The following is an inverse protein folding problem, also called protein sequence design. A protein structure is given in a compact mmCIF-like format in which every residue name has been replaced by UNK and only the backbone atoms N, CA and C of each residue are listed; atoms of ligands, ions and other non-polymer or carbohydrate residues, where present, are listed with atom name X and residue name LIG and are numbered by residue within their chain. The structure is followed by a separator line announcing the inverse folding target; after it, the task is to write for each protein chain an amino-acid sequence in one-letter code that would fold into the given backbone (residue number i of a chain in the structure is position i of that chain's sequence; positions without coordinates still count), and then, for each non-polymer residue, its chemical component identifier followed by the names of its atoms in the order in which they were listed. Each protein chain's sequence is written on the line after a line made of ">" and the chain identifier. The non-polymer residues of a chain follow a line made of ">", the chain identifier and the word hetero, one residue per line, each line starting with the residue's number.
data_IF_769975151568
#
_entry.id   IF_769975151568
#
_cell.length_a   1.000
_cell.length_b   1.000
_cell.length_c   1.000
_cell.angle_alpha   90.00
_cell.angle_beta   90.00
_cell.angle_gamma   90.00
#
_symmetry.space_group_name_H-M   'P 1'
#
loop_
_entity.id
_entity.type
_entity.pdbx_description
1 polymer ?
#
# COMPACT_ATOMS: atom_id res chain seq x y z
N UNK A 1 25.45 16.27 -52.44
CA UNK A 1 26.78 15.55 -51.62
C UNK A 1 26.52 16.40 -50.82
N UNK A 2 25.39 15.91 -48.98
CA UNK A 2 25.19 17.27 -47.91
C UNK A 2 26.15 16.98 -47.02
N UNK A 3 27.18 17.35 -46.70
CA UNK A 3 28.06 17.93 -45.72
C UNK A 3 27.25 17.53 -44.62
N UNK A 4 27.58 16.49 -43.67
CA UNK A 4 27.14 15.83 -42.47
C UNK A 4 28.15 16.91 -41.48
N UNK A 5 26.72 18.18 -40.89
CA UNK A 5 27.51 18.89 -39.91
C UNK A 5 28.23 18.54 -38.28
N UNK A 6 29.32 17.75 -38.51
CA UNK A 6 30.30 17.20 -37.76
C UNK A 6 30.52 18.53 -36.10
N UNK A 7 29.31 18.12 -35.04
CA UNK A 7 29.24 18.75 -34.00
C UNK A 7 30.65 19.31 -33.25
N UNK A 8 31.01 20.23 -32.96
CA UNK A 8 31.96 21.14 -31.86
C UNK A 8 31.94 20.77 -31.28
N UNK A 9 33.47 20.20 -30.71
CA UNK A 9 33.22 19.73 -29.61
C UNK A 9 32.60 20.07 -27.91
N UNK A 10 32.33 21.63 -27.78
CA UNK A 10 31.22 22.34 -27.21
C UNK A 10 29.69 21.21 -27.56
N UNK A 11 29.52 21.49 -28.63
CA UNK A 11 27.92 20.85 -29.50
C UNK A 11 28.04 19.16 -28.63
N UNK A 12 29.03 18.62 -28.91
CA UNK A 12 29.09 17.03 -28.42
C UNK A 12 28.94 17.15 -26.90
N UNK A 13 29.56 17.69 -26.32
CA UNK A 13 29.16 18.18 -24.48
C UNK A 13 27.76 17.80 -24.55
N UNK A 14 27.19 19.49 -24.71
CA UNK A 14 25.63 19.84 -24.58
C UNK A 14 24.80 18.42 -24.70
N UNK A 15 25.19 17.95 -26.01
CA UNK A 15 24.33 16.63 -26.58
C UNK A 15 24.20 15.67 -25.49
N UNK A 16 25.64 15.21 -25.41
CA UNK A 16 25.73 14.19 -24.12
C UNK A 16 25.45 14.67 -22.82
N UNK A 17 25.26 15.94 -21.99
CA UNK A 17 24.97 16.10 -21.09
C UNK A 17 23.06 16.53 -21.21
N UNK A 18 22.64 17.06 -22.10
CA UNK A 18 21.02 16.78 -22.32
C UNK A 18 20.79 15.40 -22.32
N UNK A 19 21.51 14.73 -23.16
CA UNK A 19 20.91 12.97 -23.14
C UNK A 19 21.19 12.67 -21.74
N UNK A 20 22.06 12.76 -21.27
CA UNK A 20 22.10 12.51 -19.67
C UNK A 20 20.74 12.84 -18.79
N UNK A 21 20.61 14.10 -19.11
CA UNK A 21 19.42 14.70 -18.31
C UNK A 21 18.32 14.40 -18.39
N UNK A 22 17.78 13.86 -19.77
CA UNK A 22 16.35 13.36 -20.11
C UNK A 22 16.72 11.87 -19.65
N UNK A 23 17.57 11.17 -19.74
CA UNK A 23 17.61 9.57 -18.96
C UNK A 23 17.48 10.16 -17.47
N UNK A 24 17.99 10.48 -16.95
CA UNK A 24 17.58 11.05 -15.08
C UNK A 24 16.68 10.76 -14.71
N UNK A 25 15.90 11.74 -15.62
CA UNK A 25 14.47 12.44 -15.63
C UNK A 25 13.20 10.96 -16.22
N UNK A 26 13.59 10.50 -17.26
CA UNK A 26 12.85 9.52 -17.91
C UNK A 26 12.76 8.16 -17.13
N UNK A 27 14.09 7.92 -16.51
CA UNK A 27 14.58 6.61 -15.30
C UNK A 27 13.77 6.48 -13.84
N UNK A 28 12.92 7.76 -13.29
CA UNK A 28 12.01 7.16 -12.72
C UNK A 28 10.56 6.59 -12.97
N UNK A 29 10.05 7.25 -13.80
CA UNK A 29 8.79 6.57 -14.86
C UNK A 29 8.69 5.18 -15.32
N UNK A 30 10.50 5.01 -15.74
CA UNK A 30 10.20 3.99 -16.49
C UNK A 30 10.66 2.89 -15.56
N UNK A 31 10.94 2.77 -14.74
CA UNK A 31 11.78 1.91 -13.56
C UNK A 31 10.80 1.48 -12.56
N UNK A 32 9.38 2.38 -12.32
CA UNK A 32 8.28 2.70 -10.74
C UNK A 32 9.01 1.91 -9.82
N UNK A 33 9.87 2.64 -9.25
CA UNK A 33 11.09 2.57 -7.82
C UNK A 33 9.90 2.47 -6.94
N UNK A 34 10.04 1.04 -6.01
CA UNK A 34 8.65 1.30 -5.01
C UNK A 34 9.35 2.35 -3.81
N UNK A 35 8.64 2.87 -3.11
CA UNK A 35 8.33 4.53 -2.56
C UNK A 35 9.17 4.33 -1.16
N UNK A 36 10.00 5.29 -1.44
CA UNK A 36 11.14 5.20 0.23
C UNK A 36 10.09 6.11 1.41
N UNK A 37 9.28 7.30 0.67
CA UNK A 37 8.60 8.18 1.73
C UNK A 37 7.55 8.13 0.86
N UNK A 38 6.17 8.17 2.40
CA UNK A 38 5.29 8.03 1.52
C UNK A 38 4.29 9.40 3.11
N UNK A 39 3.49 10.05 2.43
CA UNK A 39 3.23 11.30 3.48
C UNK A 39 1.69 10.48 4.00
N UNK A 40 1.22 10.12 4.87
CA UNK A 40 -0.04 9.85 5.49
C UNK A 40 -1.08 10.89 5.81
N UNK A 41 -2.24 11.25 5.30
CA UNK A 41 -3.16 11.80 5.52
C UNK A 41 -4.35 11.26 6.05
N UNK A 42 -4.41 10.14 6.47
CA UNK A 42 -5.62 9.17 6.44
C UNK A 42 -5.26 9.01 8.06
N UNK A 43 -6.52 9.36 8.60
CA UNK A 43 -6.70 9.07 10.08
C UNK A 43 -6.48 7.38 10.96
N UNK A 44 -6.32 6.66 9.75
CA UNK A 44 -6.49 4.84 9.97
C UNK A 44 -4.95 5.03 10.49
N UNK A 45 -4.11 5.66 10.36
CA UNK A 45 -2.53 5.66 11.11
C UNK A 45 -1.76 6.72 11.30
N UNK A 46 -1.59 7.15 12.15
CA UNK A 46 -0.61 8.00 12.32
C UNK A 46 -0.37 9.04 11.18
N UNK A 47 -1.05 10.34 10.92
CA UNK A 47 -1.17 11.43 9.78
C UNK A 47 0.69 11.82 10.30
N UNK A 48 1.28 11.96 9.17
CA UNK A 48 2.68 12.70 8.90
C UNK A 48 3.37 11.67 7.97
N UNK A 49 4.90 11.69 7.98
CA UNK A 49 5.78 11.50 7.18
C UNK A 49 6.02 9.53 7.65
N UNK A 50 6.33 9.21 6.42
CA UNK A 50 6.73 7.57 6.83
C UNK A 50 7.72 6.81 5.97
N UNK A 51 8.69 6.51 6.61
CA UNK A 51 9.74 5.88 5.82
C UNK A 51 9.61 4.30 5.63
N UNK A 52 9.49 4.12 4.32
CA UNK A 52 9.53 2.70 3.70
C UNK A 52 10.38 2.11 3.41
N UNK A 53 10.63 0.79 3.80
CA UNK A 53 11.54 -0.30 3.17
C UNK A 53 11.37 -1.27 2.32
N UNK A 54 11.73 -1.40 1.01
CA UNK A 54 10.93 -2.11 0.36
C UNK A 54 11.92 -3.36 0.24
N UNK A 55 11.07 -4.45 0.47
CA UNK A 55 12.23 -5.92 0.87
C UNK A 55 12.51 -6.19 2.29
N UNK A 56 12.25 -5.49 2.95
CA UNK A 56 12.35 -5.73 4.35
C UNK A 56 11.44 -6.90 5.28
N UNK A 57 12.22 -7.67 5.32
CA UNK A 57 10.99 -8.83 6.10
C UNK A 57 9.91 -8.00 7.25
N UNK A 58 8.94 -8.48 7.05
CA UNK A 58 7.79 -8.01 7.58
C UNK A 58 6.56 -9.09 8.62
N UNK A 59 6.98 -8.55 9.36
CA UNK A 59 6.25 -9.39 10.63
C UNK A 59 4.99 -9.44 11.52
N UNK A 60 4.25 -9.55 12.23
CA UNK A 60 2.78 -9.59 12.94
C UNK A 60 3.07 -8.32 13.67
N UNK A 61 2.43 -7.23 13.93
CA UNK A 61 2.57 -6.47 14.49
C UNK A 61 3.65 -5.00 13.69
N UNK A 62 3.95 -5.09 13.02
CA UNK A 62 4.38 -4.27 11.73
C UNK A 62 3.89 -3.54 11.00
N UNK A 63 4.02 -2.18 10.94
CA UNK A 63 3.33 -1.13 9.97
C UNK A 63 4.16 -1.86 8.75
N UNK A 64 2.81 -1.39 7.61
CA UNK A 64 3.40 -1.94 6.12
C UNK A 64 3.06 -0.91 5.79
N UNK A 65 3.58 -0.52 4.37
CA UNK A 65 2.92 0.24 3.23
C UNK A 65 2.41 -1.00 1.93
N UNK A 66 0.95 -1.24 1.78
CA UNK A 66 0.16 -2.16 0.97
C UNK A 66 -0.64 -1.33 -0.53
N UNK A 67 -0.77 -2.42 -1.35
CA UNK A 67 -1.84 -1.66 -2.09
C UNK A 67 -3.14 -3.17 -2.03
N UNK A 68 -4.16 -2.55 -1.64
CA UNK A 68 -5.04 -3.34 -1.53
C UNK A 68 -5.54 -3.89 -2.92
N UNK A 69 -6.37 -5.06 -2.37
CA UNK A 69 -6.96 -6.01 -3.90
C UNK A 69 -7.14 -5.13 -4.98
N UNK A 70 -7.49 -5.70 -5.83
CA UNK A 70 -7.86 -4.57 -7.11
C UNK A 70 -9.84 -4.29 -7.26
N UNK A 71 -10.14 -4.98 -6.09
CA UNK A 71 -11.92 -4.61 -6.37
C UNK A 71 -12.17 -3.99 -4.92
N UNK A 72 -11.24 -3.75 -3.79
CA UNK A 72 -10.73 -3.08 -2.82
C UNK A 72 -10.63 -2.05 -2.98
N UNK A 73 -9.37 -1.84 -4.06
CA UNK A 73 -8.97 -0.26 -4.56
C UNK A 73 -10.38 0.22 -5.39
N UNK A 74 -10.86 -0.73 -6.58
CA UNK A 74 -11.66 0.55 -7.29
C UNK A 74 -13.11 0.49 -6.41
N UNK A 75 -12.85 -0.08 -5.44
CA UNK A 75 -14.27 0.35 -4.21
C UNK A 75 -14.06 1.43 -3.18
N UNK A 76 -12.55 1.57 -3.03
CA UNK A 76 -12.34 2.79 -2.31
C UNK A 76 -12.27 3.71 -3.07
N UNK A 77 -11.63 3.75 -4.31
CA UNK A 77 -11.68 5.39 -5.18
C UNK A 77 -13.39 5.46 -5.46
N UNK A 78 -14.29 4.74 -5.90
CA UNK A 78 -15.41 5.06 -6.66
C UNK A 78 -16.06 6.07 -4.92
N UNK A 79 -15.69 4.96 -3.88
CA UNK A 79 -16.58 5.81 -2.64
C UNK A 79 -15.31 7.08 -2.17
N UNK A 80 -14.39 8.03 -2.65
CA UNK A 80 -13.47 8.96 -2.24
C UNK A 80 -12.93 8.46 -0.99
N UNK A 81 -13.22 6.86 -0.29
CA UNK A 81 -11.95 6.82 0.70
C UNK A 81 -10.82 6.75 0.47
N UNK A 82 -9.85 6.26 -0.41
CA UNK A 82 -8.45 6.77 -0.88
C UNK A 82 -8.99 6.90 -2.83
N UNK A 83 -7.77 7.70 -3.28
CA UNK A 83 -7.34 7.52 -5.00
C UNK A 83 -6.87 6.55 -4.93
N UNK A 84 -7.03 5.55 -6.36
CA UNK A 84 -6.85 4.44 -6.73
C UNK A 84 -5.28 3.97 -6.92
N UNK A 85 -4.55 4.94 -7.03
CA UNK A 85 -3.16 5.31 -6.49
C UNK A 85 -2.01 5.38 -5.40
N UNK A 86 -2.85 5.61 -4.28
CA UNK A 86 -2.60 5.54 -3.13
C UNK A 86 -2.29 4.42 -2.66
N UNK A 87 -0.83 4.02 -1.86
CA UNK A 87 -1.39 2.69 -1.00
C UNK A 87 -1.91 3.13 0.48
N UNK A 88 -2.26 1.89 1.17
CA UNK A 88 -2.64 1.93 2.20
C UNK A 88 -1.06 1.99 3.54
N UNK A 89 -1.57 2.28 4.59
CA UNK A 89 -0.64 2.03 5.63
C UNK A 89 -1.65 1.75 6.59
N UNK A 90 -1.40 -0.04 7.12
CA UNK A 90 -1.26 -0.30 7.85
C UNK A 90 -0.76 -1.19 8.91
N UNK A 91 -1.50 -2.32 9.71
CA UNK A 91 -0.59 -3.06 10.87
C UNK A 91 -0.72 -4.12 10.20
N UNK A 92 -0.05 -5.43 10.35
CA UNK A 92 0.21 -6.53 10.02
C UNK A 92 -0.63 -7.22 10.94
N UNK A 93 -1.56 -7.81 11.32
CA UNK A 93 -2.05 -8.46 12.00
C UNK A 93 -2.00 -9.23 12.68
N UNK A 94 -2.11 -10.46 11.50
CA UNK A 94 -2.04 -12.15 10.96
C UNK A 94 -1.06 -12.40 10.10
N UNK A 95 -0.32 -13.80 10.20
CA UNK A 95 0.41 -13.85 9.22
C UNK A 95 0.25 -15.40 8.89
N UNK A 96 1.18 -16.19 8.27
CA UNK A 96 1.59 -17.54 8.24
C UNK A 96 0.92 -18.05 9.44
N UNK A 97 0.04 -19.19 9.20
CA UNK A 97 0.21 -19.96 10.13
C UNK A 97 -1.56 -19.86 11.15
N UNK A 98 -1.80 -18.29 11.36
CA UNK A 98 -2.73 -17.62 11.86
C UNK A 98 -4.27 -18.44 11.56
N UNK A 99 -4.95 -18.37 11.83
CA UNK A 99 -6.51 -18.64 11.65
C UNK A 99 -7.12 -17.34 11.89
N UNK A 100 -8.01 -17.06 10.58
CA UNK A 100 -8.73 -15.84 10.85
C UNK A 100 -9.90 -16.18 10.55
N UNK A 101 -10.67 -15.55 11.10
CA UNK A 101 -12.37 -16.12 11.06
C UNK A 101 -13.15 -14.37 10.82
N UNK A 102 -13.79 -14.39 10.26
CA UNK A 102 -15.04 -13.29 10.33
C UNK A 102 -16.57 -13.77 10.36
N UNK A 103 -17.16 -13.62 11.81
CA UNK A 103 -17.68 -14.46 12.12
C UNK A 103 -18.99 -12.77 12.86
N UNK A 104 -20.18 -13.11 12.06
CA UNK A 104 -20.92 -11.59 11.93
C UNK A 104 -20.24 -10.61 11.93
N UNK A 105 -20.60 -9.65 12.92
CA UNK A 105 -20.18 -8.01 12.70
C UNK A 105 -18.09 -8.58 13.59
N UNK A 106 -17.66 -9.69 14.34
CA UNK A 106 -16.54 -9.66 14.73
C UNK A 106 -15.68 -10.24 13.39
N UNK A 107 -14.13 -9.66 13.61
CA UNK A 107 -13.12 -10.47 13.13
C UNK A 107 -12.33 -11.13 14.01
N UNK A 108 -11.70 -12.06 13.80
CA UNK A 108 -10.95 -12.98 15.33
C UNK A 108 -10.08 -13.51 14.69
N UNK A 109 -8.52 -13.15 15.14
CA UNK A 109 -7.85 -13.63 15.02
C UNK A 109 -6.92 -14.60 16.05
N UNK A 110 -6.48 -16.44 15.94
CA UNK A 110 -6.79 -17.56 16.91
C UNK A 110 -7.79 -17.36 17.75
N UNK A 111 -9.22 -17.49 17.77
CA UNK A 111 -10.18 -17.53 18.57
C UNK A 111 -10.32 -16.15 19.30
N UNK A 112 -9.31 -14.99 18.82
CA UNK A 112 -8.98 -13.81 19.69
C UNK A 112 -10.18 -13.12 18.77
N UNK A 113 -10.89 -11.88 18.97
CA UNK A 113 -11.84 -10.76 18.46
C UNK A 113 -10.36 -9.47 18.65
N UNK A 114 -10.38 -9.09 17.33
CA UNK A 114 -9.53 -7.82 16.58
C UNK A 114 -10.11 -7.29 16.37
N UNK A 115 -10.98 -7.07 15.76
CA UNK A 115 -11.75 -5.91 15.41
C UNK A 115 -13.24 -6.03 14.90
N UNK A 116 -13.87 -5.17 15.63
CA UNK A 116 -15.48 -5.13 14.73
C UNK A 116 -15.72 -4.00 13.31
N UNK A 117 -16.76 -5.05 12.40
CA UNK A 117 -16.79 -4.27 11.39
C UNK A 117 -18.14 -3.73 11.37
N UNK A 118 -17.99 -2.63 10.50
CA UNK A 118 -19.57 -1.98 10.38
C UNK A 118 -20.21 -2.39 9.44
N UNK A 119 -21.94 -2.43 9.20
CA UNK A 119 -22.59 -3.12 7.99
C UNK A 119 -22.45 -1.44 6.74
N UNK A 120 -22.09 -0.65 7.39
CA UNK A 120 -22.09 0.64 6.53
C UNK A 120 -21.26 2.15 6.44
N UNK A 121 -20.64 2.18 5.35
CA UNK A 121 -20.02 3.33 6.10
C UNK A 121 -20.50 4.88 6.13
N UNK A 122 -20.04 5.68 6.66
CA UNK A 122 -20.28 7.47 7.02
C UNK A 122 -21.75 7.73 6.44
N UNK A 123 -22.29 7.18 5.21
CA UNK A 123 -22.71 7.68 4.04
C UNK A 123 -24.07 6.87 3.92
N UNK A 124 -23.92 5.67 4.81
CA UNK A 124 -24.75 4.61 4.86
C UNK A 124 -25.02 3.67 3.84
N UNK A 125 -23.77 3.56 3.28
CA UNK A 125 -23.49 2.85 2.01
C UNK A 125 -22.81 1.47 2.73
N UNK A 126 -23.38 0.51 2.15
CA UNK A 126 -23.15 -0.92 2.73
C UNK A 126 -21.75 -1.64 2.40
N UNK A 127 -20.86 -1.71 3.73
CA UNK A 127 -19.45 -2.26 3.39
C UNK A 127 -19.95 -3.92 3.05
N UNK A 128 -18.90 -4.20 1.85
CA UNK A 128 -18.45 -5.61 1.59
C UNK A 128 -17.97 -6.38 3.01
N UNK A 129 -18.96 -7.52 3.47
CA UNK A 129 -18.35 -8.71 4.43
C UNK A 129 -17.94 -9.84 3.84
N UNK A 130 -16.77 -10.25 3.78
CA UNK A 130 -16.38 -11.80 3.41
C UNK A 130 -16.79 -12.66 4.96
N UNK A 131 -16.89 -13.67 4.75
CA UNK A 131 -17.34 -14.70 5.91
C UNK A 131 -16.68 -15.74 5.64
N UNK A 132 -16.59 -16.65 6.93
CA UNK A 132 -15.82 -17.95 6.86
C UNK A 132 -14.75 -17.75 7.88
N UNK A 133 -13.76 -18.87 8.02
CA UNK A 133 -12.27 -18.88 8.88
C UNK A 133 -11.48 -19.44 7.23
N UNK A 134 -10.24 -19.36 7.44
CA UNK A 134 -9.59 -19.57 6.98
C UNK A 134 -8.10 -19.59 7.84
N UNK A 135 -7.17 -20.69 7.31
CA UNK A 135 -5.88 -20.31 8.29
C UNK A 135 -4.51 -19.89 7.35
N UNK A 136 -3.75 -18.73 7.42
CA UNK A 136 -3.06 -18.26 6.84
C UNK A 136 -1.92 -18.65 5.76
N UNK A 137 -1.74 -18.65 4.51
CA UNK A 137 -0.72 -19.37 3.64
C UNK A 137 0.59 -18.58 4.21
N UNK A 138 1.61 -18.99 3.92
CA UNK A 138 3.13 -18.21 4.27
C UNK A 138 2.90 -17.00 3.07
N UNK A 139 2.15 -17.41 2.06
CA UNK A 139 1.92 -15.75 1.28
C UNK A 139 0.51 -14.96 1.71
N UNK A 140 -0.08 -15.07 2.45
CA UNK A 140 -1.32 -14.31 3.28
C UNK A 140 -0.87 -13.59 4.43
N UNK A 141 -1.39 -12.53 4.57
CA UNK A 141 -1.22 -11.76 5.47
C UNK A 141 -3.00 -10.97 6.10
N UNK A 142 -3.41 -10.63 7.25
CA UNK A 142 -4.43 -10.04 7.71
C UNK A 142 -3.82 -8.47 7.57
N UNK A 143 -4.41 -7.23 7.17
CA UNK A 143 -3.89 -6.18 7.23
C UNK A 143 -5.40 -4.95 7.93
N UNK A 144 -4.87 -4.67 9.20
CA UNK A 144 -5.70 -4.27 9.99
C UNK A 144 -5.04 -2.57 10.27
N UNK A 145 -6.02 -1.45 10.45
CA UNK A 145 -5.71 0.09 11.44
C UNK A 145 -6.79 -0.17 12.45
N UNK A 146 -5.61 0.51 13.57
CA UNK A 146 -6.30 1.05 15.20
C UNK A 146 -8.02 1.10 15.10
N UNK A 147 -8.27 1.98 13.97
CA UNK A 147 -9.37 3.08 13.79
C UNK A 147 -10.33 1.92 13.60
N UNK A 148 -11.50 2.24 13.95
CA UNK A 148 -12.76 1.69 13.82
C UNK A 148 -13.30 1.63 12.10
N UNK A 149 -12.97 2.97 12.02
CA UNK A 149 -13.92 3.30 10.69
C UNK A 149 -12.42 2.79 9.60
N UNK A 150 -11.76 2.47 9.34
CA UNK A 150 -10.33 2.05 8.56
C UNK A 150 -11.44 1.11 7.73
N UNK A 151 -10.97 1.34 6.71
CA UNK A 151 -11.09 0.46 5.29
C UNK A 151 -10.20 -0.36 5.24
N UNK A 152 -10.42 -1.23 5.74
CA UNK A 152 -8.68 -2.61 5.64
C UNK A 152 -9.81 -4.13 5.79
N UNK A 153 -8.39 -4.93 5.75
CA UNK A 153 -9.18 -6.67 5.88
C UNK A 153 -10.01 -6.60 6.50
N UNK A 154 -10.70 -6.04 7.56
CA UNK A 154 -12.23 -6.18 8.16
C UNK A 154 -13.40 -6.24 6.66
N UNK A 155 -13.13 -5.82 5.60
CA UNK A 155 -13.88 -5.72 4.46
C UNK A 155 -13.59 -6.59 3.76
N UNK A 156 -12.03 -6.53 3.06
CA UNK A 156 -11.35 -7.31 1.67
C UNK A 156 -11.12 -8.49 2.53
N UNK A 157 -11.02 -9.10 3.53
CA UNK A 157 -10.30 -10.02 3.84
C UNK A 157 -8.57 -9.93 4.05
N UNK A 158 -8.10 -11.23 3.97
CA UNK A 158 -6.62 -11.34 4.09
C UNK A 158 -6.02 -11.23 2.36
N UNK A 159 -4.85 -10.71 2.20
CA UNK A 159 -4.23 -10.37 1.10
C UNK A 159 -2.84 -11.03 0.97
N UNK A 160 -2.37 -11.05 -0.28
CA UNK A 160 -1.30 -11.50 -0.65
C UNK A 160 -0.05 -10.89 0.09
N UNK A 161 1.29 -11.60 0.52
CA UNK A 161 2.22 -10.60 0.90
C UNK A 161 2.72 -9.67 -0.17
N UNK A 162 2.84 -10.44 -1.54
CA UNK A 162 3.67 -9.21 -2.59
C UNK A 162 2.46 -8.03 -3.29
N UNK A 163 1.38 -7.70 -2.33
CA UNK A 163 1.12 -6.49 -2.05
C UNK A 163 1.51 -5.76 -1.25
N UNK A 164 2.25 -6.19 -0.63
CA UNK A 164 3.31 -5.10 0.58
C UNK A 164 4.11 -4.18 -0.36
N UNK A 165 4.68 -3.32 -0.14
CA UNK A 165 5.80 -2.20 -0.92
C UNK A 165 6.83 -2.41 0.03
N UNK A 166 6.24 -2.38 1.36
CA UNK A 166 8.07 -2.44 2.34
C UNK A 166 7.18 -2.09 3.83
N UNK A 167 8.24 -2.26 4.85
CA UNK A 167 8.01 -2.07 6.07
C UNK A 167 7.40 -0.61 5.97
N UNK A 168 7.20 0.21 7.34
CA UNK A 168 7.11 1.29 7.20
C UNK A 168 7.31 2.14 8.85
N UNK A 169 8.08 2.94 8.93
CA UNK A 169 8.42 3.77 10.15
C UNK A 169 7.87 5.21 10.10
N UNK A 170 7.50 5.04 10.97
CA UNK A 170 7.38 6.69 11.25
C UNK A 170 8.13 7.67 11.50
N UNK A 171 8.54 8.82 10.77
CA UNK A 171 9.65 9.79 10.78
C UNK A 171 9.17 10.97 11.56
N UNK A 172 8.09 11.24 11.31
CA UNK A 172 7.33 12.38 11.86
C UNK A 172 5.84 12.74 11.54
N UNK A 173 5.50 12.82 13.25
CA UNK A 173 3.72 12.80 13.05
C UNK A 173 3.23 14.41 13.02
N UNK A 174 2.53 14.88 12.50
CA UNK A 174 1.30 15.94 12.50
C UNK A 174 0.47 16.22 13.75
#
# INVERSE_FOLDING_TARGET
>A
MTKGALLTPRGRWLVGTAALALVALAAPVLLDPAPRLVWNTSASAPVGLWRVFPGAPVTVGDMVVATPPPAARKLAAQRHYLPANVPLIKRVAAAKGDKVCAVGPWLEVNDRPVALRREADRRGRRLPWWRGCERLSADQVLLLAPSAESFDGRYFGPVDRSRIIGKATLLWRR
#
